data_IF_811067372467
#
_entry.id   IF_811067372467
#
_cell.length_a   1.000
_cell.length_b   1.000
_cell.length_c   1.000
_cell.angle_alpha   90.00
_cell.angle_beta   90.00
_cell.angle_gamma   90.00
#
_symmetry.space_group_name_H-M   'P 1'
#
loop_
_entity.id
_entity.type
_entity.pdbx_description
1 polymer ?
#
# COMPACT_ATOMS: atom_id res chain seq x y z
N UNK A 1 21.72 2.39 18.88
CA UNK A 1 20.33 1.73 18.79
C UNK A 1 20.39 0.67 17.61
N UNK A 2 20.27 -0.96 17.74
CA UNK A 2 20.23 -1.75 17.00
C UNK A 2 19.56 -1.09 15.60
N UNK A 3 19.84 -1.50 14.61
CA UNK A 3 19.75 -1.50 13.01
C UNK A 3 17.94 -1.93 13.52
N UNK A 4 16.64 -1.11 13.31
CA UNK A 4 15.37 -1.55 13.78
C UNK A 4 15.12 -2.94 12.72
N UNK A 5 15.54 -3.05 11.51
CA UNK A 5 15.18 -4.09 10.40
C UNK A 5 16.22 -5.39 10.13
N UNK A 6 17.23 -5.29 10.71
CA UNK A 6 18.20 -5.50 9.64
C UNK A 6 17.87 -7.57 9.64
N UNK A 7 17.33 -7.86 8.42
CA UNK A 7 17.14 -9.13 8.60
C UNK A 7 17.97 -9.69 8.13
N UNK A 8 17.70 -11.65 8.55
CA UNK A 8 19.30 -12.24 8.59
C UNK A 8 18.94 -13.24 7.82
N UNK A 9 19.95 -13.76 6.81
CA UNK A 9 20.31 -14.86 6.41
C UNK A 9 19.47 -16.35 7.32
N UNK A 10 19.73 -16.35 8.48
CA UNK A 10 19.07 -17.04 9.30
C UNK A 10 17.73 -17.11 9.55
N UNK A 11 16.94 -15.88 9.81
CA UNK A 11 15.58 -15.71 9.44
C UNK A 11 14.87 -16.09 8.21
N UNK A 12 15.38 -15.60 6.98
CA UNK A 12 15.37 -15.68 5.57
C UNK A 12 14.62 -17.45 5.55
N UNK A 13 16.03 -18.33 6.22
CA UNK A 13 15.97 -19.64 6.17
C UNK A 13 15.21 -20.43 7.08
N UNK A 14 14.39 -19.94 8.13
CA UNK A 14 14.04 -20.32 8.92
C UNK A 14 12.23 -19.94 8.31
N UNK A 15 12.09 -19.00 7.97
CA UNK A 15 10.55 -18.48 6.99
C UNK A 15 10.25 -19.58 5.88
N UNK A 16 11.64 -20.33 5.12
CA UNK A 16 11.59 -20.87 4.65
C UNK A 16 10.75 -22.48 4.97
N UNK A 17 11.16 -22.51 6.22
CA UNK A 17 10.44 -23.73 6.90
C UNK A 17 8.52 -23.58 6.24
N UNK A 18 8.34 -22.82 6.53
CA UNK A 18 6.81 -22.33 6.68
C UNK A 18 6.04 -22.47 5.31
N UNK A 19 4.80 -23.07 5.36
CA UNK A 19 3.81 -22.95 3.81
C UNK A 19 3.80 -21.71 3.29
N UNK A 20 3.61 -20.60 4.03
CA UNK A 20 3.39 -19.80 3.68
C UNK A 20 4.42 -18.67 2.53
N UNK A 21 6.06 -19.30 3.04
CA UNK A 21 7.26 -18.66 2.21
C UNK A 21 7.40 -19.40 0.72
N UNK A 22 6.74 -20.43 0.14
CA UNK A 22 6.60 -21.07 -0.69
C UNK A 22 5.67 -19.91 -1.96
N UNK A 23 4.54 -19.36 -1.15
CA UNK A 23 3.54 -18.93 -2.11
C UNK A 23 3.81 -17.23 -2.09
N UNK A 24 4.70 -16.99 -1.28
CA UNK A 24 5.32 -15.42 -1.21
C UNK A 24 6.46 -15.14 -1.97
N UNK A 25 7.59 -16.16 -1.38
CA UNK A 25 8.92 -16.10 -2.21
C UNK A 25 8.46 -15.27 -3.85
N UNK A 26 8.04 -15.55 -4.51
CA UNK A 26 7.53 -15.43 -6.10
C UNK A 26 7.24 -13.50 -5.80
N UNK A 27 6.59 -13.17 -5.18
CA UNK A 27 6.02 -12.08 -4.59
C UNK A 27 7.31 -11.19 -3.69
N UNK A 28 7.92 -11.65 -3.04
CA UNK A 28 9.49 -11.25 -2.42
C UNK A 28 10.55 -10.62 -3.52
N UNK A 29 10.54 -11.81 -4.69
CA UNK A 29 11.72 -11.33 -5.90
C UNK A 29 11.00 -10.37 -6.64
N UNK A 30 9.68 -10.03 -6.68
CA UNK A 30 9.09 -9.29 -8.01
C UNK A 30 9.44 -8.01 -7.28
N UNK A 31 9.30 -7.58 -5.98
CA UNK A 31 9.55 -6.10 -5.12
C UNK A 31 10.64 -6.38 -5.02
N UNK A 32 11.39 -6.95 -5.01
CA UNK A 32 13.17 -6.51 -5.04
C UNK A 32 13.77 -6.62 -6.15
N UNK A 33 13.44 -6.72 -7.31
CA UNK A 33 13.32 -6.46 -8.63
C UNK A 33 13.22 -5.56 -8.94
N UNK A 34 11.76 -5.15 -8.86
CA UNK A 34 10.74 -3.46 -8.76
C UNK A 34 11.61 -2.19 -8.08
N UNK A 35 12.41 -2.13 -6.65
CA UNK A 35 13.34 -2.10 -6.38
C UNK A 35 14.24 -1.18 -6.67
N UNK A 36 14.95 -2.13 -7.42
CA UNK A 36 16.44 -1.77 -7.91
C UNK A 36 16.14 -1.69 -9.39
N UNK A 37 15.29 -1.77 -10.30
CA UNK A 37 15.57 -1.90 -11.63
C UNK A 37 13.89 -1.78 -12.56
N UNK A 38 13.62 -1.05 -13.34
CA UNK A 38 12.39 -0.99 -14.34
C UNK A 38 12.25 -1.65 -15.49
N UNK A 39 11.72 -2.99 -14.82
CA UNK A 39 11.79 -4.46 -16.07
C UNK A 39 11.11 -3.87 -17.36
N UNK A 40 10.96 -4.30 -18.28
CA UNK A 40 10.08 -4.14 -19.65
C UNK A 40 9.14 -5.63 -19.38
N UNK A 41 9.42 -6.48 -18.74
CA UNK A 41 8.36 -8.09 -18.40
C UNK A 41 9.20 -8.26 -17.23
N UNK A 42 7.89 -7.85 -16.07
CA UNK A 42 8.52 -9.05 -15.08
C UNK A 42 7.00 -10.07 -14.36
N UNK A 43 7.26 -10.97 -14.78
CA UNK A 43 5.69 -11.74 -14.35
C UNK A 43 6.85 -12.72 -13.33
N UNK A 44 5.85 -13.01 -12.55
CA UNK A 44 6.43 -13.76 -11.10
C UNK A 44 5.16 -14.20 -10.51
N UNK A 45 4.51 -14.92 -10.59
CA UNK A 45 3.38 -15.38 -10.21
C UNK A 45 3.34 -15.65 -8.51
N UNK A 46 2.30 -15.51 -8.12
CA UNK A 46 2.58 -15.38 -6.38
C UNK A 46 1.09 -15.47 -5.42
N UNK A 47 0.68 -15.91 -4.95
CA UNK A 47 -0.57 -16.51 -3.95
C UNK A 47 -1.04 -17.60 -4.88
N UNK A 48 -2.67 -17.56 -5.03
CA UNK A 48 -3.59 -19.00 -5.73
C UNK A 48 -2.16 -19.39 -7.02
N UNK A 49 -1.77 -18.30 -7.53
CA UNK A 49 -1.44 -18.66 -8.89
C UNK A 49 -0.01 -19.35 -9.62
N UNK A 50 0.50 -19.63 -8.46
CA UNK A 50 2.19 -20.12 -7.81
C UNK A 50 1.41 -21.58 -8.67
N UNK A 51 0.27 -22.35 -8.68
CA UNK A 51 0.17 -23.54 -9.21
C UNK A 51 0.39 -24.02 -10.50
N UNK A 52 0.42 -22.87 -11.69
CA UNK A 52 0.57 -22.92 -12.97
C UNK A 52 1.66 -23.47 -13.34
N UNK A 53 1.64 -24.10 -14.51
CA UNK A 53 3.01 -24.74 -15.00
C UNK A 53 3.82 -24.20 -15.79
N UNK A 54 5.16 -23.86 -15.41
CA UNK A 54 5.38 -22.78 -16.23
C UNK A 54 6.85 -22.73 -15.45
N UNK A 55 7.35 -21.36 -15.59
CA UNK A 55 8.59 -20.94 -14.75
C UNK A 55 7.99 -20.51 -13.58
N UNK A 56 8.86 -19.95 -12.57
CA UNK A 56 8.56 -19.61 -11.48
C UNK A 56 8.80 -17.95 -11.37
N UNK A 57 9.48 -17.65 -12.45
CA UNK A 57 9.39 -16.62 -12.75
C UNK A 57 9.90 -15.97 -14.22
N UNK A 58 9.42 -14.98 -14.92
CA UNK A 58 9.89 -13.97 -16.21
C UNK A 58 10.33 -13.21 -16.26
N UNK A 59 11.65 -12.40 -16.90
CA UNK A 59 12.12 -11.18 -16.50
C UNK A 59 12.43 -10.86 -17.86
N UNK A 60 12.51 -9.62 -18.31
CA UNK A 60 12.75 -8.77 -19.55
C UNK A 60 13.80 -7.49 -18.99
N UNK A 61 15.06 -7.31 -18.93
CA UNK A 61 15.76 -6.05 -18.06
C UNK A 61 16.60 -5.20 -19.50
N UNK A 62 16.42 -4.67 -19.54
CA UNK A 62 17.84 -3.80 -20.68
C UNK A 62 19.07 -3.84 -20.07
N UNK A 63 19.09 -3.77 -18.47
CA UNK A 63 20.34 -3.50 -17.87
C UNK A 63 20.77 -4.29 -17.20
N UNK A 64 22.07 -4.93 -16.81
CA UNK A 64 22.35 -5.61 -16.31
C UNK A 64 22.78 -5.05 -14.40
N UNK A 65 22.11 -5.74 -13.96
CA UNK A 65 22.65 -5.27 -12.32
C UNK A 65 23.48 -6.06 -11.56
N UNK A 66 23.70 -5.95 -10.46
CA UNK A 66 23.79 -7.35 -9.39
C UNK A 66 23.15 -8.83 -9.33
N UNK A 67 21.59 -7.93 -9.29
CA UNK A 67 20.71 -9.34 -8.76
C UNK A 67 19.73 -9.68 -10.20
N UNK A 68 20.02 -8.84 -11.21
CA UNK A 68 19.13 -8.77 -12.31
C UNK A 68 19.65 -9.11 -13.87
N UNK A 69 19.62 -10.08 -14.62
CA UNK A 69 20.53 -9.94 -16.12
C UNK A 69 20.10 -9.26 -17.11
N UNK A 70 20.72 -8.67 -17.56
CA UNK A 70 20.15 -8.01 -18.75
C UNK A 70 19.43 -8.98 -20.13
N UNK A 71 18.66 -8.93 -20.85
CA UNK A 71 17.82 -9.60 -21.52
C UNK A 71 17.12 -10.36 -21.23
N UNK A 72 16.15 -11.05 -21.41
CA UNK A 72 15.66 -12.47 -21.60
C UNK A 72 16.84 -12.95 -20.07
N UNK A 73 15.24 -13.53 -19.12
CA UNK A 73 15.55 -14.21 -18.01
C UNK A 73 14.52 -15.13 -17.69
N UNK A 74 15.35 -16.65 -17.51
CA UNK A 74 13.73 -17.22 -16.80
C UNK A 74 14.59 -18.25 -15.18
N UNK A 75 13.43 -17.92 -14.17
CA UNK A 75 13.27 -17.80 -12.50
C UNK A 75 12.97 -19.47 -12.39
N UNK A 76 14.04 -19.79 -11.45
CA UNK A 76 13.36 -21.07 -10.78
C UNK A 76 13.68 -20.75 -9.38
N UNK A 77 12.66 -20.67 -7.94
CA UNK A 77 12.95 -20.09 -6.95
C UNK A 77 12.10 -21.47 -6.21
N UNK A 78 13.10 -21.79 -5.01
CA UNK A 78 12.43 -22.86 -3.96
C UNK A 78 13.36 -22.29 -2.49
N UNK A 79 11.90 -22.95 -1.64
CA UNK A 79 12.36 -23.49 -0.28
C UNK A 79 12.55 -24.55 0.16
N UNK A 80 12.61 -25.41 -0.85
CA UNK A 80 13.19 -26.76 -0.47
C UNK A 80 14.90 -26.86 0.38
N UNK A 81 14.72 -27.65 1.47
CA UNK A 81 15.55 -28.17 2.13
C UNK A 81 16.98 -28.32 1.46
N UNK A 82 16.91 -28.85 0.66
CA UNK A 82 18.42 -29.57 -0.21
C UNK A 82 18.72 -28.82 -1.23
N UNK A 83 18.83 -27.55 -1.64
CA UNK A 83 18.75 -26.62 -2.92
C UNK A 83 19.46 -27.20 -4.35
N UNK A 84 21.00 -27.64 -3.86
CA UNK A 84 21.57 -28.77 -4.89
C UNK A 84 20.78 -29.35 -5.40
N UNK A 85 20.29 -30.17 -4.70
CA UNK A 85 19.34 -31.63 -5.42
C UNK A 85 18.08 -30.94 -6.77
N UNK A 86 17.42 -29.59 -5.78
CA UNK A 86 16.79 -29.25 -6.33
C UNK A 86 17.05 -28.08 -7.75
N UNK A 87 17.97 -27.07 -7.60
CA UNK A 87 18.96 -26.51 -8.67
C UNK A 87 18.83 -27.82 -9.48
N UNK A 88 19.61 -28.37 -9.57
CA UNK A 88 19.89 -29.37 -10.61
C UNK A 88 18.86 -30.05 -11.39
N UNK A 89 17.54 -30.27 -10.19
CA UNK A 89 16.44 -31.21 -10.97
C UNK A 89 15.66 -30.22 -12.09
N UNK A 90 15.94 -28.69 -11.37
CA UNK A 90 15.05 -27.77 -12.14
C UNK A 90 16.08 -27.56 -13.23
N UNK A 91 17.24 -27.04 -13.44
CA UNK A 91 17.98 -26.79 -14.53
C UNK A 91 18.11 -28.35 -15.83
N UNK A 92 18.27 -28.96 -15.26
CA UNK A 92 17.89 -30.61 -16.02
C UNK A 92 16.20 -30.35 -16.91
N UNK A 93 15.38 -30.24 -16.05
CA UNK A 93 13.70 -30.08 -16.60
C UNK A 93 14.10 -28.99 -17.74
N UNK A 94 14.70 -28.05 -17.64
CA UNK A 94 14.68 -26.72 -17.84
C UNK A 94 15.11 -26.42 -19.30
N UNK A 95 16.69 -27.32 -19.04
CA UNK A 95 17.26 -27.23 -20.28
C UNK A 95 17.02 -28.56 -21.32
N UNK A 96 16.15 -29.84 -20.81
CA UNK A 96 15.37 -30.47 -21.66
C UNK A 96 14.02 -29.70 -22.37
N UNK A 97 13.96 -28.95 -21.59
CA UNK A 97 12.38 -28.12 -22.24
C UNK A 97 12.26 -27.01 -22.76
N UNK A 98 13.48 -26.52 -22.86
CA UNK A 98 13.70 -24.94 -23.69
C UNK A 98 14.42 -25.47 -24.95
N UNK A 99 13.99 -25.02 -25.87
CA UNK A 99 15.07 -24.99 -27.16
C UNK A 99 16.28 -24.41 -27.16
N UNK A 100 17.17 -24.99 -27.63
CA UNK A 100 18.72 -24.56 -27.24
C UNK A 100 18.74 -23.24 -27.94
N UNK A 101 18.12 -22.84 -29.03
CA UNK A 101 17.96 -21.21 -29.26
C UNK A 101 17.71 -20.19 -28.96
N UNK A 102 17.08 -20.54 -27.65
CA UNK A 102 16.42 -19.70 -26.62
C UNK A 102 16.82 -19.53 -25.46
N UNK A 103 17.67 -20.66 -25.37
CA UNK A 103 18.92 -20.99 -24.06
C UNK A 103 19.67 -20.38 -24.28
N UNK A 104 20.65 -20.04 -25.85
CA UNK A 104 21.73 -19.46 -25.96
C UNK A 104 21.45 -18.05 -26.05
N UNK A 105 20.22 -17.80 -26.00
CA UNK A 105 19.85 -15.97 -26.19
C UNK A 105 19.46 -15.66 -24.60
N UNK A 106 19.28 -16.77 -23.47
CA UNK A 106 18.24 -15.93 -22.39
C UNK A 106 19.46 -16.74 -20.83
N UNK A 107 19.17 -15.95 -20.08
CA UNK A 107 19.57 -16.40 -18.31
C UNK A 107 18.82 -17.10 -17.89
N UNK A 108 19.19 -18.64 -17.36
CA UNK A 108 18.74 -18.99 -16.17
C UNK A 108 19.19 -18.53 -14.71
N UNK A 109 18.05 -18.64 -14.05
CA UNK A 109 18.43 -17.85 -12.57
C UNK A 109 17.90 -19.01 -11.45
N UNK A 110 18.30 -19.76 -10.63
CA UNK A 110 18.00 -20.15 -9.50
C UNK A 110 18.38 -19.59 -8.37
N UNK A 111 17.29 -19.40 -7.69
CA UNK A 111 17.00 -18.93 -6.43
C UNK A 111 16.41 -19.34 -5.24
N UNK A 112 17.17 -19.58 -4.02
CA UNK A 112 16.62 -20.37 -2.90
C UNK A 112 16.72 -19.62 -1.66
N UNK A 113 15.54 -19.63 -1.12
CA UNK A 113 15.34 -18.92 0.52
C UNK A 113 16.36 -19.88 1.53
N UNK A 114 17.08 -20.94 1.00
CA UNK A 114 17.57 -21.58 2.34
C UNK A 114 19.31 -21.34 1.85
N UNK A 115 19.84 -21.47 3.06
CA UNK A 115 21.98 -21.23 3.08
C UNK A 115 22.24 -22.99 1.90
N UNK A 116 23.10 -21.98 0.87
CA UNK A 116 23.18 -23.12 0.01
C UNK A 116 24.81 -23.14 -0.22
N UNK A 117 25.81 -23.72 0.52
CA UNK A 117 26.93 -23.64 0.40
C UNK A 117 27.95 -24.26 -0.31
N UNK A 118 27.32 -25.16 -1.35
CA UNK A 118 27.69 -25.78 -2.42
C UNK A 118 27.41 -24.79 -3.95
N UNK A 119 26.72 -23.58 -3.57
CA UNK A 119 26.33 -22.56 -4.50
C UNK A 119 27.58 -22.20 -5.61
N UNK A 120 28.27 -21.99 -5.23
CA UNK A 120 29.13 -21.47 -6.25
C UNK A 120 30.13 -22.71 -6.92
N UNK A 121 30.30 -23.86 -6.09
CA UNK A 121 31.02 -24.73 -7.00
C UNK A 121 29.92 -25.34 -8.06
N UNK A 122 28.70 -25.43 -7.54
CA UNK A 122 27.30 -26.15 -8.57
C UNK A 122 27.66 -24.75 -9.60
N UNK A 123 27.39 -23.53 -9.45
CA UNK A 123 27.49 -22.15 -10.54
C UNK A 123 28.10 -22.90 -11.70
N UNK A 124 29.99 -22.75 -10.96
CA UNK A 124 31.05 -23.21 -11.94
C UNK A 124 30.88 -24.25 -12.57
N UNK A 125 30.02 -25.16 -12.62
CA UNK A 125 30.10 -26.65 -12.78
C UNK A 125 28.96 -26.28 -14.16
N UNK A 126 27.78 -25.82 -13.90
CA UNK A 126 26.94 -25.59 -14.82
C UNK A 126 27.26 -24.42 -16.06
N UNK A 127 28.37 -23.40 -15.49
CA UNK A 127 28.72 -22.43 -16.56
C UNK A 127 29.83 -23.31 -17.41
N UNK A 128 29.97 -24.04 -16.97
CA UNK A 128 31.32 -25.05 -18.19
C UNK A 128 30.04 -26.07 -18.99
N UNK A 129 29.32 -26.33 -18.75
CA UNK A 129 28.65 -27.19 -19.77
C UNK A 129 27.60 -25.98 -20.79
N UNK A 130 28.01 -25.26 -21.25
CA UNK A 130 27.68 -24.14 -21.93
C UNK A 130 26.11 -24.49 -22.62
N UNK A 131 24.95 -24.85 -21.58
CA UNK A 131 23.79 -25.40 -22.05
C UNK A 131 23.19 -23.77 -21.98
N UNK A 132 23.23 -22.65 -21.32
CA UNK A 132 22.44 -21.34 -21.58
C UNK A 132 23.52 -20.09 -21.91
N UNK A 133 23.16 -19.10 -22.37
CA UNK A 133 23.70 -18.17 -22.84
C UNK A 133 24.39 -17.54 -20.90
N UNK A 134 24.07 -17.58 -20.23
CA UNK A 134 24.82 -17.55 -18.47
C UNK A 134 23.52 -18.24 -17.78
N UNK A 135 23.97 -18.62 -16.86
CA UNK A 135 23.56 -18.85 -15.27
C UNK A 135 23.83 -17.68 -14.24
N UNK A 136 22.73 -17.75 -13.29
CA UNK A 136 22.76 -16.79 -12.20
C UNK A 136 22.37 -17.59 -10.86
N UNK A 137 22.74 -17.50 -9.51
CA UNK A 137 22.05 -18.52 -8.66
C UNK A 137 22.30 -17.63 -7.45
N UNK A 138 21.20 -17.68 -6.79
CA UNK A 138 21.29 -16.83 -5.48
C UNK A 138 20.71 -18.21 -4.29
N UNK A 139 21.16 -17.48 -2.96
CA UNK A 139 20.93 -18.19 -1.62
C UNK A 139 20.27 -17.28 -0.69
N UNK A 140 19.73 -17.32 0.13
CA UNK A 140 19.22 -16.84 1.20
C UNK A 140 20.09 -16.06 1.93
N UNK A 141 21.49 -15.25 1.74
CA UNK A 141 22.87 -14.39 2.13
C UNK A 141 22.94 -13.74 0.77
N UNK A 142 22.54 -13.75 -0.58
CA UNK A 142 22.44 -12.99 -1.39
C UNK A 142 21.08 -12.65 -0.86
N UNK A 143 19.52 -13.07 -0.47
CA UNK A 143 18.55 -12.55 -0.39
C UNK A 143 18.64 -11.51 0.74
N UNK A 144 19.46 -11.86 1.34
CA UNK A 144 20.14 -10.93 2.81
C UNK A 144 20.25 -9.54 2.33
N UNK A 145 21.56 -9.59 1.56
CA UNK A 145 22.56 -8.30 0.87
C UNK A 145 20.98 -7.32 -0.10
N UNK A 146 20.38 -8.30 -0.72
CA UNK A 146 19.35 -7.54 -1.86
C UNK A 146 18.29 -6.66 -1.13
N UNK A 147 18.28 -7.38 0.32
CA UNK A 147 17.23 -6.64 1.29
C UNK A 147 17.75 -5.48 1.64
N UNK A 148 19.12 -5.28 2.28
CA UNK A 148 19.75 -4.46 2.68
C UNK A 148 19.62 -3.32 1.72
N UNK A 149 19.41 -3.17 0.00
CA UNK A 149 19.32 -2.12 -0.52
C UNK A 149 17.85 -1.54 -0.88
N UNK A 150 16.63 -2.37 -0.48
CA UNK A 150 15.55 -2.34 -0.40
C UNK A 150 14.46 -2.28 0.50
N UNK A 151 14.81 -1.21 1.27
CA UNK A 151 14.61 -1.00 3.09
C UNK A 151 12.77 -0.63 2.84
N UNK A 152 11.91 -0.67 1.86
CA UNK A 152 10.60 -0.87 1.99
C UNK A 152 10.15 -2.28 2.11
N UNK A 153 11.01 -2.96 1.00
CA UNK A 153 10.84 -4.65 0.84
C UNK A 153 10.84 -5.22 2.00
N UNK A 154 12.25 -4.59 2.42
CA UNK A 154 12.75 -5.36 3.82
C UNK A 154 11.80 -5.03 4.51
N UNK A 155 11.73 -3.76 5.10
CA UNK A 155 10.05 -3.75 6.12
C UNK A 155 8.92 -4.58 5.63
N UNK A 156 8.53 -4.58 4.78
CA UNK A 156 7.13 -5.59 4.99
C UNK A 156 7.25 -6.50 4.49
N UNK A 157 8.56 -7.05 4.69
CA UNK A 157 9.19 -8.59 4.52
C UNK A 157 9.62 -9.18 5.92
N UNK A 158 10.13 -7.70 7.05
CA UNK A 158 10.20 -7.96 8.21
C UNK A 158 8.72 -8.33 9.16
N UNK A 159 7.92 -7.21 8.33
CA UNK A 159 6.32 -7.51 9.07
C UNK A 159 5.40 -8.82 8.93
N UNK A 160 6.05 -9.34 7.75
CA UNK A 160 5.47 -11.05 7.59
C UNK A 160 6.63 -12.12 8.48
N UNK A 161 7.64 -11.60 8.74
CA UNK A 161 8.28 -12.39 10.29
C UNK A 161 8.14 -11.63 11.61
N UNK A 162 7.16 -10.84 11.41
CA UNK A 162 6.78 -10.46 13.04
C UNK A 162 7.91 -9.80 13.95
N UNK A 163 8.38 -8.66 12.65
CA UNK A 163 10.02 -8.57 13.66
C UNK A 163 9.84 -6.98 13.84
N UNK A 164 8.90 -6.33 13.17
CA UNK A 164 9.74 -4.95 12.82
C UNK A 164 8.83 -3.69 14.20
N UNK A 165 9.83 -3.06 14.04
CA UNK A 165 9.85 -1.91 14.97
C UNK A 165 8.45 -0.86 14.89
N UNK A 166 8.02 0.65 15.61
CA UNK A 166 6.73 0.99 15.61
C UNK A 166 6.83 2.36 14.18
N UNK A 167 8.13 2.62 14.00
CA UNK A 167 8.33 4.04 14.00
C UNK A 167 7.92 4.61 12.06
N UNK A 168 7.90 3.39 11.58
CA UNK A 168 7.74 3.62 10.15
C UNK A 168 6.65 2.02 10.08
N UNK A 169 5.85 1.88 9.05
CA UNK A 169 4.99 0.47 8.60
C UNK A 169 5.06 -0.10 6.92
N UNK A 170 4.69 -0.91 6.47
CA UNK A 170 4.56 -1.06 5.14
C UNK A 170 3.54 -0.41 4.40
N UNK A 171 3.16 -0.42 3.53
CA UNK A 171 1.77 0.21 2.81
C UNK A 171 0.88 -0.84 2.80
N UNK A 172 1.45 -2.19 2.71
CA UNK A 172 0.54 -3.13 2.64
C UNK A 172 -0.12 -3.41 3.86
N UNK A 173 1.18 -3.36 5.15
CA UNK A 173 0.34 -3.66 6.55
C UNK A 173 -0.83 -2.65 6.81
N UNK A 174 0.08 -1.10 6.45
CA UNK A 174 -1.21 -0.32 6.60
C UNK A 174 -3.01 -0.29 5.68
N UNK A 175 -2.82 -0.97 4.70
CA UNK A 175 -3.94 -0.86 3.87
C UNK A 175 -4.65 -2.54 4.62
N UNK A 176 -4.00 -3.53 5.55
CA UNK A 176 -4.45 -4.40 5.45
C UNK A 176 -4.59 -4.15 6.92
N UNK A 177 -4.61 -3.44 7.85
CA UNK A 177 -4.54 -2.94 9.18
C UNK A 177 -6.08 -2.35 9.45
N UNK A 178 -6.70 -1.35 7.94
CA UNK A 178 -7.43 -0.48 7.88
C UNK A 178 -8.23 -0.84 7.43
N UNK A 179 -8.40 -1.93 6.17
CA UNK A 179 -9.29 -2.91 5.57
C UNK A 179 -10.54 -3.52 6.43
N UNK A 180 -9.35 -4.30 7.22
CA UNK A 180 -9.87 -5.25 8.15
C UNK A 180 -11.13 -4.87 9.58
N UNK A 181 -11.14 -3.39 9.47
CA UNK A 181 -11.13 -2.84 10.62
C UNK A 181 -12.59 -2.71 10.67
N UNK A 182 -13.22 -3.26 9.50
CA UNK A 182 -14.98 -3.36 9.45
C UNK A 182 -15.63 -4.62 8.55
N UNK A 183 -16.53 -5.13 9.00
CA UNK A 183 -17.38 -6.31 8.73
C UNK A 183 -18.50 -6.72 8.12
N UNK A 184 -18.69 -6.66 6.75
CA UNK A 184 -17.33 -7.21 5.94
C UNK A 184 -15.94 -6.43 5.95
N UNK A 185 -15.25 -6.95 5.73
CA UNK A 185 -13.71 -6.25 5.23
C UNK A 185 -13.87 -5.69 3.77
N UNK A 186 -13.56 -4.58 3.65
CA UNK A 186 -13.66 -3.53 2.78
C UNK A 186 -11.86 -4.14 1.58
N UNK A 187 -12.52 -4.54 0.58
CA UNK A 187 -11.89 -5.08 -0.76
C UNK A 187 -11.31 -3.77 -1.48
N UNK A 188 -10.09 -3.97 -1.87
CA UNK A 188 -8.81 -2.71 -3.01
C UNK A 188 -10.17 -2.66 -3.90
N UNK A 189 -10.77 -3.50 -4.50
CA UNK A 189 -11.75 -3.27 -5.77
C UNK A 189 -13.01 -2.71 -5.42
N UNK A 190 -13.83 -2.72 -4.50
CA UNK A 190 -14.92 -2.03 -3.86
C UNK A 190 -14.66 -0.41 -3.29
N UNK A 191 -13.10 -0.66 -2.92
CA UNK A 191 -12.64 1.16 -2.13
C UNK A 191 -12.52 1.53 -3.72
N UNK A 192 -12.14 1.10 -4.38
CA UNK A 192 -11.69 1.72 -6.68
C UNK A 192 -12.78 2.41 -6.41
N UNK A 193 -13.65 1.69 -6.29
CA UNK A 193 -15.18 1.48 -7.32
C UNK A 193 -15.54 3.43 -7.45
N UNK A 194 -15.15 3.80 -8.73
CA UNK A 194 -15.52 5.41 -8.95
C UNK A 194 -14.61 5.92 -8.41
N UNK A 195 -13.18 5.72 -8.31
CA UNK A 195 -12.47 6.95 -7.82
C UNK A 195 -11.05 6.64 -9.31
N UNK A 196 -11.52 6.17 -10.32
CA UNK A 196 -10.23 5.80 -11.28
C UNK A 196 -9.47 7.01 -11.41
N UNK A 197 -10.24 8.31 -11.48
CA UNK A 197 -9.86 9.36 -12.18
C UNK A 197 -9.06 10.24 -10.77
N UNK A 198 -8.95 9.84 -9.59
CA UNK A 198 -8.02 10.03 -8.54
C UNK A 198 -6.91 9.29 -8.47
N UNK A 199 -7.02 7.80 -9.14
CA UNK A 199 -5.96 7.25 -8.74
C UNK A 199 -4.49 7.46 -10.17
N UNK A 200 -5.53 7.90 -11.66
CA UNK A 200 -4.81 8.04 -12.28
C UNK A 200 -4.40 9.34 -12.27
N UNK A 201 -4.34 10.62 -11.60
CA UNK A 201 -4.07 12.03 -11.30
C UNK A 201 -2.64 11.23 -9.87
N UNK A 202 -2.88 10.53 -9.25
CA UNK A 202 -1.86 10.21 -8.20
C UNK A 202 -0.71 9.77 -8.83
N UNK A 203 -1.01 8.39 -10.01
CA UNK A 203 0.13 8.36 -10.48
C UNK A 203 0.67 8.85 -11.33
N UNK A 204 -0.04 9.81 -12.16
CA UNK A 204 0.66 10.75 -13.18
C UNK A 204 1.47 11.80 -12.59
N UNK A 205 0.97 12.24 -10.59
CA UNK A 205 1.95 13.12 -9.99
C UNK A 205 3.34 12.44 -9.88
N UNK A 206 3.15 11.24 -8.93
CA UNK A 206 4.27 10.49 -8.49
C UNK A 206 5.45 9.92 -10.08
N UNK A 207 4.68 9.76 -10.97
CA UNK A 207 6.08 9.26 -12.14
C UNK A 207 6.37 10.67 -12.95
N UNK A 208 6.11 12.13 -12.34
CA UNK A 208 6.23 13.20 -12.79
C UNK A 208 7.42 13.60 -11.46
N UNK A 209 6.90 13.16 -10.28
CA UNK A 209 8.07 14.02 -9.56
C UNK A 209 9.32 12.65 -9.68
N UNK A 210 9.34 11.73 -10.11
CA UNK A 210 10.04 10.68 -9.89
C UNK A 210 11.32 11.16 -11.24
N UNK A 211 10.66 12.15 -11.92
CA UNK A 211 11.55 12.49 -12.98
C UNK A 211 12.54 13.80 -13.28
N UNK A 212 11.61 14.52 -11.73
CA UNK A 212 12.07 15.87 -11.19
C UNK A 212 13.73 15.42 -10.15
N UNK A 213 13.40 14.89 -9.90
CA UNK A 213 14.70 14.40 -9.05
C UNK A 213 14.47 15.81 -7.41
N UNK A 214 13.30 16.62 -7.43
CA UNK A 214 12.94 17.85 -6.70
C UNK A 214 12.36 16.86 -5.32
N UNK A 215 12.73 17.39 -4.22
CA UNK A 215 11.67 16.52 -3.16
C UNK A 215 10.48 17.69 -3.76
N UNK A 216 8.99 16.66 -3.02
CA UNK A 216 7.59 17.14 -2.77
C UNK A 216 6.86 16.82 -2.33
N UNK A 217 6.39 17.74 -2.23
CA UNK A 217 4.85 17.56 -0.90
C UNK A 217 3.71 17.28 -2.06
N UNK A 218 3.04 16.77 -1.76
CA UNK A 218 1.60 16.09 -2.07
C UNK A 218 0.34 15.76 -1.54
N UNK A 219 -0.31 16.52 -1.54
CA UNK A 219 -1.91 16.52 -0.49
C UNK A 219 -3.27 15.63 -1.31
N UNK A 220 -3.72 14.86 -0.33
CA UNK A 220 -4.11 13.99 -0.32
C UNK A 220 -5.61 14.47 0.46
N UNK A 221 -6.07 14.19 0.24
CA UNK A 221 -7.77 14.74 0.38
C UNK A 221 -8.77 13.90 0.63
N UNK A 222 -9.44 13.09 1.65
CA UNK A 222 -10.76 12.25 1.88
C UNK A 222 -11.91 12.94 2.99
N UNK A 223 -12.60 11.42 3.28
CA UNK A 223 -13.69 12.07 4.14
C UNK A 223 -12.97 12.06 5.41
N UNK A 224 -11.71 11.08 5.42
CA UNK A 224 -10.77 11.54 6.96
C UNK A 224 -9.29 11.29 6.52
N UNK A 225 -8.45 11.58 7.39
CA UNK A 225 -7.47 11.15 7.27
C UNK A 225 -6.92 9.74 7.16
N UNK A 226 -7.44 9.03 7.54
CA UNK A 226 -6.92 7.61 7.68
C UNK A 226 -8.08 6.69 6.20
N UNK A 227 -8.71 7.48 5.70
CA UNK A 227 -9.10 6.91 4.38
C UNK A 227 -8.15 7.36 3.33
N UNK A 228 -7.43 8.79 3.07
CA UNK A 228 -6.70 9.15 2.44
C UNK A 228 -5.46 8.39 2.56
N UNK A 229 -4.98 7.91 3.86
CA UNK A 229 -3.82 7.03 3.72
C UNK A 229 -3.80 5.46 3.11
N UNK A 230 -5.45 5.31 3.35
CA UNK A 230 -5.42 3.95 2.97
C UNK A 230 -5.64 3.93 1.51
N UNK A 231 -6.29 5.27 0.95
CA UNK A 231 -6.48 5.16 -0.93
C UNK A 231 -5.07 5.11 -1.58
N UNK A 232 -4.18 5.85 -0.90
CA UNK A 232 -2.61 5.88 -1.42
C UNK A 232 -2.21 4.40 -0.82
N UNK A 233 -2.38 3.70 -0.18
CA UNK A 233 -1.83 2.99 0.09
C UNK A 233 -2.33 1.54 -0.53
N UNK A 234 -4.02 1.42 -0.85
CA UNK A 234 -4.17 0.58 -1.72
C UNK A 234 -4.02 1.03 -3.29
N UNK A 235 -3.65 1.98 -3.21
CA UNK A 235 -3.21 2.28 -5.13
C UNK A 235 -2.06 1.87 -5.24
N UNK A 236 -0.75 2.55 -4.25
CA UNK A 236 0.42 1.85 -4.44
C UNK A 236 0.71 -0.06 -4.65
N UNK A 237 -0.17 -0.44 -3.62
CA UNK A 237 -0.61 -1.67 -3.37
C UNK A 237 -0.51 -2.66 -4.71
N UNK A 238 -0.84 -1.93 -5.81
CA UNK A 238 -1.35 -2.24 -7.22
C UNK A 238 -0.14 -2.08 -8.37
N UNK A 239 0.99 -1.45 -7.58
CA UNK A 239 1.88 -1.07 -8.61
C UNK A 239 3.16 -1.30 -7.59
N UNK A 240 3.86 -2.48 -8.05
CA UNK A 240 4.67 -3.32 -7.79
C UNK A 240 6.07 -2.08 -7.60
N UNK A 241 6.24 -1.55 -8.86
CA UNK A 241 7.41 -0.59 -8.41
C UNK A 241 7.00 0.61 -7.48
N UNK A 242 6.11 0.89 -7.42
CA UNK A 242 5.74 2.08 -6.40
C UNK A 242 5.50 2.05 -5.11
N UNK A 243 5.28 0.26 -4.99
CA UNK A 243 5.12 -0.65 -3.21
C UNK A 243 6.52 -0.58 -2.75
N UNK A 244 7.61 -1.04 -4.11
CA UNK A 244 9.00 -1.47 -2.89
C UNK A 244 9.39 -0.04 -3.16
N UNK A 245 9.09 0.74 -3.11
CA UNK A 245 9.90 2.40 -2.91
C UNK A 245 8.82 2.80 -1.72
N UNK A 246 8.17 2.38 -1.13
CA UNK A 246 7.07 3.65 -0.64
C UNK A 246 6.76 2.99 0.91
N UNK A 247 6.52 3.88 2.10
CA UNK A 247 6.45 3.12 3.12
C UNK A 247 5.14 4.41 3.92
N UNK A 248 4.99 3.91 5.20
CA UNK A 248 3.88 5.20 5.98
C UNK A 248 5.11 5.30 7.11
N UNK A 249 5.29 6.46 7.62
CA UNK A 249 5.63 6.86 8.89
C UNK A 249 4.37 6.95 9.73
N UNK A 250 4.65 6.20 10.81
CA UNK A 250 3.73 6.59 12.19
C UNK A 250 4.10 7.25 13.40
N UNK A 251 5.18 7.38 13.72
CA UNK A 251 6.07 8.16 14.32
C UNK A 251 6.87 9.48 13.57
N UNK A 252 7.18 10.72 14.30
CA UNK A 252 7.90 11.27 13.81
C UNK A 252 9.95 11.19 13.85
N UNK A 253 10.05 10.15 14.72
CA UNK A 253 11.29 9.13 14.48
C UNK A 253 11.80 8.81 13.36
N UNK A 254 10.54 8.22 12.92
CA UNK A 254 10.89 7.48 11.51
C UNK A 254 11.12 8.11 10.37
N UNK A 255 11.10 9.82 9.90
CA UNK A 255 11.61 10.48 9.51
C UNK A 255 13.07 10.30 8.89
N UNK A 256 13.98 9.75 10.05
CA UNK A 256 15.29 9.36 10.29
C UNK A 256 15.60 8.19 9.44
N UNK A 257 14.64 7.21 9.78
CA UNK A 257 14.83 6.01 9.03
C UNK A 257 14.41 6.44 7.29
N UNK A 258 13.68 7.56 6.59
CA UNK A 258 13.49 7.69 5.31
C UNK A 258 14.45 8.58 4.82
N UNK A 259 15.39 9.43 5.62
CA UNK A 259 16.64 9.73 5.46
C UNK A 259 17.67 9.05 5.47
N UNK A 260 17.89 8.10 5.86
CA UNK A 260 18.89 7.60 5.73
C UNK A 260 19.00 6.46 4.53
N UNK A 261 18.21 6.39 3.86
CA UNK A 261 17.22 5.21 2.84
C UNK A 261 17.53 6.15 1.49
N UNK A 262 18.10 6.81 0.71
CA UNK A 262 17.55 7.29 -0.37
C UNK A 262 16.99 6.67 -1.71
N UNK A 263 17.14 5.52 -1.77
CA UNK A 263 16.26 4.44 -2.49
C UNK A 263 14.74 4.47 -2.35
N UNK A 264 14.13 4.91 -1.02
CA UNK A 264 12.41 5.38 -0.34
C UNK A 264 12.58 6.55 -1.50
N UNK A 265 11.02 6.34 -2.32
CA UNK A 265 10.94 7.34 -3.10
C UNK A 265 9.46 7.73 -2.52
N UNK A 266 8.69 7.26 -2.21
CA UNK A 266 7.59 7.87 -1.35
C UNK A 266 7.49 7.54 0.11
N UNK A 267 6.97 9.19 0.66
CA UNK A 267 6.45 8.19 2.11
C UNK A 267 5.51 9.05 2.63
N UNK A 268 4.65 8.47 3.38
CA UNK A 268 3.38 9.19 3.52
C UNK A 268 3.55 9.42 5.22
N UNK A 269 2.92 10.04 5.67
CA UNK A 269 2.53 10.61 7.09
C UNK A 269 1.05 10.12 7.53
N UNK A 270 1.80 8.97 8.51
CA UNK A 270 -0.15 8.51 8.70
C UNK A 270 -0.76 9.62 9.78
N UNK A 271 -0.26 11.01 9.86
CA UNK A 271 -1.13 12.06 10.37
C UNK A 271 -0.64 13.17 10.06
N UNK A 272 -1.75 14.31 10.06
CA UNK A 272 -1.03 15.62 9.53
C UNK A 272 0.11 16.16 10.54
N UNK A 273 0.18 15.58 11.98
CA UNK A 273 1.16 16.11 13.04
C UNK A 273 2.46 15.78 12.41
N UNK A 274 2.82 14.41 12.34
CA UNK A 274 3.68 13.52 11.65
C UNK A 274 4.28 14.70 10.47
N UNK A 275 3.42 15.07 9.73
CA UNK A 275 3.99 15.50 8.28
C UNK A 275 4.50 17.05 8.46
N UNK A 276 4.41 17.55 9.72
CA UNK A 276 4.62 19.21 10.32
C UNK A 276 6.35 19.31 10.15
N UNK A 277 7.49 18.60 10.22
CA UNK A 277 8.63 18.26 9.60
C UNK A 277 9.39 17.02 9.20
N UNK A 278 8.42 17.04 7.49
CA UNK A 278 8.82 15.79 6.88
C UNK A 278 10.41 15.71 6.54
N UNK A 279 11.18 14.83 5.70
CA UNK A 279 12.00 14.86 5.33
C UNK A 279 11.85 15.40 3.78
N UNK A 280 12.85 16.84 3.94
CA UNK A 280 13.19 17.31 2.91
C UNK A 280 14.08 16.87 1.55
N UNK A 281 14.46 15.65 1.81
CA UNK A 281 15.54 14.61 0.73
C UNK A 281 15.02 15.11 -0.99
N UNK A 282 15.54 15.36 -1.63
CA UNK A 282 15.52 15.61 -3.36
C UNK A 282 15.21 13.99 -3.47
N UNK A 283 14.11 14.10 -4.59
CA UNK A 283 13.96 12.76 -5.47
C UNK A 283 12.58 11.69 -4.41
N UNK A 284 12.65 12.73 -2.93
CA UNK A 284 11.38 12.17 -2.23
C UNK A 284 9.95 12.79 -2.37
N UNK A 285 8.92 11.94 -2.64
CA UNK A 285 7.15 12.58 -2.42
C UNK A 285 7.15 12.44 -1.38
N UNK A 286 6.85 13.68 -0.20
CA UNK A 286 6.32 13.32 0.74
C UNK A 286 4.41 13.22 0.39
N UNK A 287 4.23 12.56 1.22
CA UNK A 287 2.25 12.78 1.12
C UNK A 287 2.05 13.25 2.33
N UNK A 288 1.00 14.12 2.12
CA UNK A 288 0.19 14.59 3.75
C UNK A 288 -1.35 13.88 3.86
N UNK A 289 -1.63 13.32 4.13
CA UNK A 289 -3.42 13.24 4.25
C UNK A 289 -4.08 14.12 5.36
N UNK A 290 -5.60 14.72 4.36
CA UNK A 290 -5.93 15.21 5.09
C UNK A 290 -7.26 14.55 4.97
N UNK A 291 -8.61 15.13 6.10
CA UNK A 291 -9.71 14.62 5.85
C UNK A 291 -10.36 15.93 5.31
N UNK A 292 -11.99 15.57 4.78
CA UNK A 292 -12.60 16.69 4.50
C UNK A 292 -12.33 18.08 5.59
N UNK A 293 -11.79 19.07 5.45
CA UNK A 293 -12.14 20.21 5.93
C UNK A 293 -12.25 21.53 4.95
N UNK A 294 -13.75 22.57 4.74
CA UNK A 294 -13.87 23.62 4.15
C UNK A 294 -12.63 24.42 4.28
N UNK A 295 -11.89 24.51 5.06
CA UNK A 295 -11.05 25.77 4.99
C UNK A 295 -9.61 24.84 5.58
N UNK A 296 -8.73 24.78 3.77
CA UNK A 296 -7.41 25.01 4.29
C UNK A 296 -7.04 25.79 3.08
N UNK A 297 -6.07 27.04 3.72
CA UNK A 297 -5.15 27.44 3.13
C UNK A 297 -4.75 27.36 1.62
N UNK A 298 -5.39 27.61 0.23
CA UNK A 298 -4.61 27.25 -0.78
C UNK A 298 -3.03 27.06 -0.28
N UNK A 299 -2.48 26.28 -0.21
CA UNK A 299 -1.12 25.87 -0.50
C UNK A 299 -1.24 25.59 -1.59
N UNK A 300 0.51 25.97 -2.35
CA UNK A 300 0.84 26.40 -3.35
C UNK A 300 0.93 24.68 -3.80
N UNK A 301 0.59 23.99 -3.06
CA UNK A 301 0.99 22.48 -3.24
C UNK A 301 -0.28 21.70 -3.71
N UNK A 302 0.38 20.42 -5.05
CA UNK A 302 -0.88 19.77 -5.45
C UNK A 302 -2.12 19.20 -4.66
N UNK A 303 -3.25 19.31 -4.56
CA UNK A 303 -4.05 18.69 -3.84
C UNK A 303 -4.72 17.39 -4.76
N UNK A 304 -4.92 16.68 -4.38
CA UNK A 304 -5.83 15.43 -4.98
C UNK A 304 -7.01 15.12 -4.23
N UNK A 305 -8.48 15.43 -4.44
CA UNK A 305 -9.51 15.23 -3.64
C UNK A 305 -10.00 13.74 -3.86
N UNK A 306 -9.69 12.90 -3.42
CA UNK A 306 -11.01 11.73 -3.44
C UNK A 306 -12.36 11.92 -3.05
N UNK A 307 -12.82 11.47 -4.23
CA UNK A 307 -14.47 11.75 -4.30
C UNK A 307 -15.19 10.84 -3.42
N UNK A 308 -16.52 10.83 -2.86
CA UNK A 308 -17.26 10.12 -2.57
C UNK A 308 -17.55 9.33 -4.54
N UNK A 309 -18.02 8.05 -3.95
CA UNK A 309 -17.82 6.92 -5.26
C UNK A 309 -19.20 7.69 -5.26
N UNK A 310 -20.03 7.24 -6.90
CA UNK A 310 -21.38 7.51 -7.29
C UNK A 310 -22.31 6.69 -6.39
N UNK A 311 -23.69 6.86 -6.59
CA UNK A 311 -24.20 5.78 -5.09
C UNK A 311 -24.90 4.24 -6.05
N UNK A 312 -24.68 4.07 -7.40
CA UNK A 312 -24.29 3.06 -7.95
C UNK A 312 -23.44 2.34 -8.14
N UNK A 313 -22.35 2.92 -8.45
CA UNK A 313 -20.94 1.91 -7.93
C UNK A 313 -20.49 1.75 -6.70
N UNK A 314 -21.34 2.80 -6.15
CA UNK A 314 -21.15 2.49 -4.45
C UNK A 314 -21.95 1.30 -3.74
N UNK A 315 -23.53 1.30 -4.66
CA UNK A 315 -24.26 -0.32 -3.98
C UNK A 315 -23.68 -1.36 -4.73
N UNK A 316 -22.72 -1.50 -6.03
CA UNK A 316 -22.23 -2.29 -6.54
C UNK A 316 -20.99 -2.86 -6.23
N UNK A 317 -20.55 -1.97 -5.10
CA UNK A 317 -19.06 -2.44 -4.41
C UNK A 317 -19.35 -2.81 -3.39
N UNK A 318 -20.52 -2.42 -2.50
CA UNK A 318 -21.18 -3.19 -1.37
C UNK A 318 -21.92 -4.77 -1.25
N UNK A 319 -22.53 -4.53 -2.60
CA UNK A 319 -22.81 -6.16 -3.49
C UNK A 319 -21.81 -7.05 -3.62
N UNK A 320 -20.35 -6.59 -4.05
CA UNK A 320 -19.87 -7.12 -4.09
C UNK A 320 -18.84 -7.67 -3.02
N UNK A 321 -18.89 -6.90 -1.72
CA UNK A 321 -18.50 -7.32 -0.56
C UNK A 321 -19.51 -8.44 0.27
N UNK A 322 -20.77 -8.80 -0.21
CA UNK A 322 -21.11 -9.96 0.24
C UNK A 322 -22.70 -9.11 0.93
N UNK A 323 -23.08 -7.88 0.18
CA UNK A 323 -24.24 -7.38 0.71
C UNK A 323 -25.74 -8.06 -0.62
N UNK A 324 -26.82 -7.87 0.02
CA UNK A 324 -28.01 -7.96 -1.12
C UNK A 324 -28.54 -6.69 -1.73
N UNK A 325 -28.78 -6.83 -2.73
CA UNK A 325 -29.05 -5.39 -3.62
C UNK A 325 -30.08 -4.11 -2.65
N UNK A 326 -31.35 -4.69 -1.77
CA UNK A 326 -31.52 -4.20 -0.70
C UNK A 326 -30.83 -3.31 0.27
N UNK A 327 -29.89 -4.12 0.88
CA UNK A 327 -29.34 -3.76 1.98
C UNK A 327 -28.02 -3.05 1.55
N UNK A 328 -27.64 -2.69 0.04
CA UNK A 328 -26.76 -2.22 -0.44
C UNK A 328 -27.18 -0.44 -0.63
N UNK A 329 -28.71 -0.98 -1.02
CA UNK A 329 -28.95 0.69 -1.28
C UNK A 329 -29.34 1.53 0.22
N UNK A 330 -29.53 0.43 0.98
CA UNK A 330 -30.17 1.18 2.34
C UNK A 330 -28.49 1.47 2.80
N UNK A 331 -27.40 0.98 2.85
CA UNK A 331 -26.06 0.95 3.60
C UNK A 331 -25.43 2.12 2.58
N UNK A 332 -25.43 2.51 1.26
CA UNK A 332 -25.05 3.69 0.64
C UNK A 332 -26.05 5.10 0.78
N UNK A 333 -27.07 4.76 1.06
CA UNK A 333 -27.85 6.05 1.65
C UNK A 333 -27.57 6.57 2.59
N UNK A 334 -27.63 5.66 4.15
CA UNK A 334 -27.29 6.21 5.35
C UNK A 334 -25.58 6.09 5.98
N UNK A 335 -24.76 5.81 4.79
CA UNK A 335 -23.53 5.84 5.26
C UNK A 335 -23.21 7.33 4.02
N UNK A 336 -23.84 7.63 3.69
CA UNK A 336 -23.85 9.10 2.50
C UNK A 336 -22.47 8.60 1.23
N UNK A 337 -22.23 7.59 1.32
CA UNK A 337 -21.07 6.64 0.31
C UNK A 337 -20.03 6.95 0.65
N UNK A 338 -19.69 7.28 2.11
CA UNK A 338 -18.68 7.34 2.28
C UNK A 338 -17.97 6.26 2.96
N UNK A 339 -16.60 5.66 2.64
CA UNK A 339 -16.04 3.90 3.28
C UNK A 339 -15.38 4.94 4.40
N UNK A 340 -15.76 5.84 5.26
CA UNK A 340 -14.84 6.17 6.43
C UNK A 340 -16.40 6.18 7.28
N UNK A 341 -17.15 6.05 6.92
CA UNK A 341 -18.81 6.17 7.59
C UNK A 341 -18.98 4.64 7.73
N UNK A 342 -18.78 4.09 6.38
CA UNK A 342 -19.33 2.46 6.17
C UNK A 342 -18.19 1.60 7.45
N UNK A 343 -16.73 2.30 7.25
CA UNK A 343 -15.73 1.26 8.08
C UNK A 343 -16.60 1.41 9.79
N UNK A 344 -16.54 3.04 10.15
CA UNK A 344 -17.20 3.26 11.53
C UNK A 344 -18.28 2.28 12.18
N UNK A 345 -19.43 2.54 10.96
CA UNK A 345 -20.39 1.52 11.31
C UNK A 345 -20.46 0.25 11.30
N UNK A 346 -19.97 -0.79 10.80
CA UNK A 346 -19.14 -2.05 10.39
C UNK A 346 -18.16 -2.17 11.43
N UNK A 347 -17.93 -1.83 12.32
CA UNK A 347 -16.75 -2.13 12.74
C UNK A 347 -17.39 -2.74 14.20
N UNK A 348 -16.01 -3.96 14.78
CA UNK A 348 -16.69 -4.50 15.62
C UNK A 348 -15.85 -3.43 17.44
N UNK A 349 -14.80 -3.33 16.75
CA UNK A 349 -13.89 -2.71 17.82
C UNK A 349 -14.35 -1.06 18.38
N UNK A 350 -15.17 -1.08 18.96
CA UNK A 350 -15.60 0.39 20.11
C UNK A 350 -15.34 1.28 20.15
N UNK A 351 -13.76 1.44 19.96
CA UNK A 351 -12.84 3.32 19.73
C UNK A 351 -13.05 3.37 18.33
N UNK A 352 -13.55 2.91 16.89
CA UNK A 352 -13.62 3.01 15.50
C UNK A 352 -14.81 3.38 15.69
N UNK A 353 -16.29 2.55 16.04
CA UNK A 353 -17.13 3.06 16.10
C UNK A 353 -17.57 4.31 17.01
N UNK A 354 -17.12 4.71 17.32
CA UNK A 354 -17.21 6.05 18.25
C UNK A 354 -16.07 6.93 18.21
N UNK A 355 -16.25 7.78 17.35
CA UNK A 355 -15.16 9.04 16.33
C UNK A 355 -14.99 10.06 17.92
N UNK A 356 -13.84 10.39 17.92
CA UNK A 356 -13.81 11.50 18.83
C UNK A 356 -14.59 12.16 18.72
N UNK A 357 -15.21 12.79 18.26
CA UNK A 357 -15.83 14.21 17.52
C UNK A 357 -17.12 14.19 18.76
N UNK A 358 -17.40 12.52 18.72
CA UNK A 358 -19.00 12.42 19.89
C UNK A 358 -18.53 12.72 21.53
N UNK A 359 -17.21 12.71 21.77
CA UNK A 359 -17.06 12.77 22.97
C UNK A 359 -17.11 14.73 23.25
N UNK A 360 -17.27 15.19 22.35
CA UNK A 360 -17.15 16.87 22.51
C UNK A 360 -18.50 17.65 22.86
N UNK A 361 -17.89 18.96 24.07
CA UNK A 361 -19.58 19.39 23.89
C UNK A 361 -20.38 19.57 22.89
N UNK A 362 -20.35 19.89 21.69
CA UNK A 362 -20.47 20.31 20.65
C UNK A 362 -21.53 19.10 19.64
N UNK A 363 -20.99 17.87 20.25
CA UNK A 363 -21.89 16.99 19.82
C UNK A 363 -23.38 16.83 19.79
N UNK A 364 -23.55 17.56 20.94
CA UNK A 364 -25.22 17.49 20.85
C UNK A 364 -25.81 18.24 20.15
N UNK A 365 -25.23 19.22 19.34
CA UNK A 365 -25.99 19.84 18.51
C UNK A 365 -26.33 18.15 17.21
N UNK A 366 -25.87 17.31 17.05
CA UNK A 366 -25.95 16.57 15.74
C UNK A 366 -27.57 16.02 16.15
N UNK A 367 -27.88 16.15 16.99
CA UNK A 367 -29.49 15.85 17.48
C UNK A 367 -30.31 16.57 16.83
N UNK A 368 -29.97 17.91 17.05
CA UNK A 368 -31.15 18.41 15.60
C UNK A 368 -30.60 18.53 14.44
N UNK A 369 -29.38 18.25 13.83
CA UNK A 369 -28.87 18.27 12.13
C UNK A 369 -29.83 16.66 12.15
N UNK A 370 -29.70 15.77 12.90
CA UNK A 370 -30.55 14.23 12.17
C UNK A 370 -32.07 14.54 12.24
N UNK A 371 -32.53 15.37 12.95
CA UNK A 371 -34.25 15.88 12.78
C UNK A 371 -34.17 16.25 11.77
N UNK A 372 -33.58 17.64 11.22
CA UNK A 372 -33.71 18.31 10.24
C UNK A 372 -33.69 17.96 9.31
N UNK A 373 -32.29 17.19 8.84
CA UNK A 373 -31.88 17.09 7.83
C UNK A 373 -30.91 18.21 7.18
N UNK A 374 -31.62 19.22 6.61
CA UNK A 374 -30.57 20.24 5.70
C UNK A 374 -31.30 21.19 5.89
N UNK A 375 -30.88 22.65 6.22
CA UNK A 375 -31.73 24.07 5.98
C UNK A 375 -30.68 25.12 5.46
N UNK A 376 -31.11 26.10 4.86
CA UNK A 376 -30.64 27.06 4.48
C UNK A 376 -30.43 28.47 5.04
N UNK A 377 -28.91 28.78 5.58
CA UNK A 377 -28.12 29.74 6.66
C UNK A 377 -28.62 30.96 6.02
N UNK A 378 -29.59 31.45 4.99
CA UNK A 378 -29.86 32.37 4.41
C UNK A 378 -31.34 32.90 4.76
N UNK A 379 -32.01 31.77 5.26
CA UNK A 379 -33.34 31.61 5.58
C UNK A 379 -33.99 31.96 6.80
N UNK A 380 -34.39 33.13 6.91
CA UNK A 380 -34.90 33.62 8.63
C UNK A 380 -35.49 32.18 9.42
N UNK A 381 -36.29 31.61 8.40
CA UNK A 381 -37.70 30.97 8.98
C UNK A 381 -36.83 29.63 9.57
N UNK A 382 -35.77 29.09 8.28
CA UNK A 382 -35.02 27.99 8.82
C UNK A 382 -34.03 28.28 10.09
N UNK A 383 -33.78 29.19 10.65
CA UNK A 383 -32.96 29.58 11.49
C UNK A 383 -34.04 29.75 12.85
N UNK A 384 -35.34 30.55 12.52
CA UNK A 384 -35.86 30.01 13.66
C UNK A 384 -36.32 28.81 14.36
N UNK A 385 -36.60 28.41 12.88
CA UNK A 385 -37.19 26.70 13.09
C UNK A 385 -36.11 25.90 13.99
N UNK A 386 -35.12 26.00 13.09
CA UNK A 386 -33.38 25.36 14.24
C UNK A 386 -33.31 25.76 15.49
N UNK A 387 -33.42 27.18 15.98
CA UNK A 387 -33.41 27.72 17.41
C UNK A 387 -34.58 27.19 18.03
N UNK A 388 -35.94 26.88 17.59
CA UNK A 388 -36.97 26.75 18.79
C UNK A 388 -36.87 24.73 18.64
N UNK A 389 -36.00 24.27 17.86
CA UNK A 389 -35.77 22.67 18.05
C UNK A 389 -34.88 22.63 18.71
N UNK A 390 -33.79 23.28 18.66
CA UNK A 390 -32.75 23.05 19.61
C UNK A 390 -33.04 23.77 20.96
N UNK A 391 -34.10 24.43 21.00
CA UNK A 391 -34.09 25.34 22.49
C UNK A 391 -32.82 26.25 23.03
N UNK A 392 -31.92 26.76 21.49
CA UNK A 392 -30.89 27.30 21.63
C UNK A 392 -31.31 28.61 20.55
N UNK A 393 -30.27 29.72 21.02
CA UNK A 393 -29.97 30.80 19.84
C UNK A 393 -29.17 29.81 18.53
N UNK A 394 -29.78 30.56 17.56
CA UNK A 394 -29.13 29.10 16.08
C UNK A 394 -27.65 29.93 16.15
N UNK A 395 -26.76 31.12 16.27
CA UNK A 395 -25.71 31.40 16.57
C UNK A 395 -24.60 30.29 17.65
N UNK A 396 -25.50 29.55 18.62
CA UNK A 396 -24.53 28.68 19.07
C UNK A 396 -24.65 27.31 18.64
N UNK A 397 -25.96 26.89 18.04
CA UNK A 397 -26.01 25.88 17.00
C UNK A 397 -24.87 25.31 15.88
N UNK A 398 -24.82 27.06 15.10
CA UNK A 398 -24.39 27.47 13.61
C UNK A 398 -22.88 27.05 14.72
N UNK A 399 -22.02 27.76 15.61
CA UNK A 399 -20.95 27.39 16.45
C UNK A 399 -20.49 26.13 16.42
N UNK A 400 -21.13 25.24 17.14
CA UNK A 400 -21.07 24.05 17.66
C UNK A 400 -20.88 22.95 15.98
N UNK A 401 -21.98 22.93 14.92
CA UNK A 401 -21.92 22.70 13.78
C UNK A 401 -20.51 23.06 12.97
N UNK A 402 -19.44 24.45 12.81
CA UNK A 402 -18.68 25.11 12.37
C UNK A 402 -17.41 24.03 12.95
N UNK A 403 -17.50 23.89 14.43
CA UNK A 403 -16.03 23.53 15.01
C UNK A 403 -16.51 21.87 14.60
N UNK A 404 -17.29 21.26 14.75
CA UNK A 404 -17.48 19.75 14.09
C UNK A 404 -17.04 19.77 12.50
N UNK A 405 -17.50 20.63 11.89
CA UNK A 405 -17.15 20.67 10.51
C UNK A 405 -15.89 20.49 9.78
N UNK A 406 -14.49 21.40 11.22
CA UNK A 406 -13.48 21.58 10.69
C UNK A 406 -12.67 20.22 11.39
N UNK A 407 -13.38 19.22 12.08
CA UNK A 407 -12.63 18.11 12.52
C UNK A 407 -12.25 16.94 11.71
N UNK A 408 -11.02 16.53 11.76
CA UNK A 408 -11.46 14.89 11.12
C UNK A 408 -12.49 14.12 11.23
N UNK A 409 -12.62 13.31 10.01
CA UNK A 409 -13.80 12.56 9.65
C UNK A 409 -15.20 12.83 10.17
N UNK A 410 -15.31 14.41 9.48
CA UNK A 410 -16.13 15.34 10.44
C UNK A 410 -18.10 14.50 10.08
N UNK A 411 -18.76 14.64 10.99
CA UNK A 411 -20.05 14.71 11.41
C UNK A 411 -21.37 15.52 10.05
N UNK A 412 -20.75 16.46 9.78
CA UNK A 412 -21.24 17.50 9.17
C UNK A 412 -20.67 18.02 7.72
N UNK A 413 -21.23 18.36 6.71
CA UNK A 413 -20.90 19.44 5.75
C UNK A 413 -21.27 20.37 5.53
N UNK A 414 -20.53 21.63 5.03
CA UNK A 414 -21.22 22.29 5.18
C UNK A 414 -21.02 22.58 3.53
N UNK A 415 -22.60 22.94 2.92
CA UNK A 415 -22.81 22.79 1.43
C UNK A 415 -22.23 24.94 1.56
N UNK A 416 -21.62 25.10 0.43
CA UNK A 416 -21.40 26.31 0.17
C UNK A 416 -22.01 26.62 -1.02
#
# INVERSE_FOLDING_TARGET
>A
MPNLYHLTSKQIAAWATTKAAQNYLPKLIRLLIHAVTKPSKCDFPAGDSTSSPGWDGELYCEEDTAWTPSGQSYWELSCEAKPTNKANRDCLKRTEQTPEKTRQQSTLVSVTARKWTQKNKWLKHKLELGEWRAIRAFDAGDLEQWLEQCPAVALQFAEELEITGWEVESISKYWQSWSVQASPKITVDAFHASREASQEQLLKQLKNNFSSNQASLLNIKADSTEEAIAFVCSVLHGHDDLAAVSLVVTDPAGWRFVDKHPSLKIAIAARPEIAKTPSKRNGLTVIIPSGYSPSSNQTQNIEINVERPDIYQFEKALISLGFNEGEAHRIALNTGRSWSVYRRRFAENAAIRCPAWLNTPQANALATVCLLGSWLDSQAADKDFVSSLADRAYQEVEKDLRYLAQLDDAPVLKNW
#
